data_IF_407862657988
#
_entry.id   IF_407862657988
#
_cell.length_a   1.000
_cell.length_b   1.000
_cell.length_c   1.000
_cell.angle_alpha   90.00
_cell.angle_beta   90.00
_cell.angle_gamma   90.00
#
_symmetry.space_group_name_H-M   'P 1'
#
loop_
_entity.id
_entity.type
_entity.pdbx_description
1 polymer ?
#
# COMPACT_ATOMS: atom_id res chain seq x y z
N UNK A 1 33.80 11.22 -9.19
CA UNK A 1 33.03 9.82 -9.49
C UNK A 1 32.37 9.83 -8.25
N UNK A 2 32.38 9.96 -7.10
CA UNK A 2 31.57 9.38 -6.27
C UNK A 2 30.23 9.87 -6.08
N UNK A 3 30.08 11.06 -6.29
CA UNK A 3 28.88 12.00 -6.14
C UNK A 3 27.83 11.39 -7.69
N UNK A 4 28.49 11.10 -8.54
CA UNK A 4 27.54 10.92 -10.32
C UNK A 4 26.71 9.31 -9.72
N UNK A 5 26.74 8.61 -8.86
CA UNK A 5 26.14 7.33 -8.35
C UNK A 5 24.99 7.77 -7.00
N UNK A 6 24.74 8.97 -7.04
CA UNK A 6 23.69 8.98 -6.57
C UNK A 6 22.03 9.84 -6.66
N UNK A 7 22.11 9.83 -8.38
CA UNK A 7 21.57 10.35 -8.93
C UNK A 7 20.86 9.12 -9.74
N UNK A 8 21.12 7.92 -9.67
CA UNK A 8 20.39 7.09 -10.36
C UNK A 8 18.71 6.63 -9.39
N UNK A 9 17.81 6.94 -10.28
CA UNK A 9 16.54 6.50 -9.78
C UNK A 9 16.83 4.54 -9.06
N UNK A 10 16.27 4.08 -8.38
CA UNK A 10 16.08 3.34 -7.99
C UNK A 10 14.96 2.12 -9.11
N UNK A 11 15.52 1.41 -9.39
CA UNK A 11 14.90 0.92 -10.66
C UNK A 11 14.35 -0.40 -9.91
N UNK A 12 14.80 -1.07 -9.34
CA UNK A 12 14.36 -2.60 -9.23
C UNK A 12 14.58 -2.49 -7.54
N UNK A 13 14.58 -3.56 -6.57
CA UNK A 13 14.56 -3.78 -5.40
C UNK A 13 14.98 -5.34 -5.40
N UNK A 14 16.04 -5.75 -4.65
CA UNK A 14 16.35 -6.78 -4.41
C UNK A 14 16.36 -7.32 -3.09
N UNK A 15 15.86 -8.33 -2.48
CA UNK A 15 15.15 -8.44 -1.62
C UNK A 15 15.66 -9.78 -0.75
N UNK A 16 16.71 -9.74 -0.10
CA UNK A 16 17.02 -11.27 0.38
C UNK A 16 16.08 -11.83 0.78
N UNK A 17 16.02 -13.58 0.82
CA UNK A 17 15.28 -14.43 1.03
C UNK A 17 15.12 -13.95 2.81
N UNK A 18 16.08 -14.41 3.56
CA UNK A 18 15.80 -14.23 4.82
C UNK A 18 15.08 -12.85 5.63
N UNK A 19 15.27 -11.67 4.65
CA UNK A 19 14.03 -10.56 5.06
C UNK A 19 12.90 -10.62 5.03
N UNK A 20 12.60 -12.15 4.01
CA UNK A 20 11.11 -12.21 3.11
C UNK A 20 11.15 -13.33 4.37
N UNK A 21 11.48 -14.25 4.76
CA UNK A 21 11.22 -15.39 5.62
C UNK A 21 11.09 -14.29 7.21
N UNK A 22 11.57 -13.43 7.01
CA UNK A 22 11.42 -12.71 8.96
C UNK A 22 10.05 -11.46 9.14
N UNK A 23 9.91 -10.78 7.37
CA UNK A 23 8.63 -10.23 7.37
C UNK A 23 7.39 -11.09 7.61
N UNK A 24 7.17 -12.46 6.73
CA UNK A 24 6.47 -13.53 6.79
C UNK A 24 6.09 -14.40 8.26
N UNK A 25 7.29 -14.33 8.69
CA UNK A 25 6.76 -14.71 10.23
C UNK A 25 6.36 -13.85 10.94
N UNK A 26 6.93 -12.27 10.44
CA UNK A 26 6.06 -11.18 11.78
C UNK A 26 4.67 -10.90 11.24
N UNK A 27 4.45 -10.83 10.14
CA UNK A 27 3.01 -10.54 9.42
C UNK A 27 2.07 -12.05 10.00
N UNK A 28 2.42 -12.93 9.82
CA UNK A 28 1.96 -13.86 10.64
C UNK A 28 1.22 -14.16 11.77
N UNK A 29 2.27 -14.08 13.16
CA UNK A 29 2.42 -13.64 14.67
C UNK A 29 1.50 -12.73 14.72
N UNK A 30 1.21 -11.73 14.30
CA UNK A 30 0.66 -10.39 14.38
C UNK A 30 -0.58 -10.75 13.99
N UNK A 31 -1.11 -10.86 13.21
CA UNK A 31 -2.29 -11.27 12.69
C UNK A 31 -3.36 -11.16 13.12
N UNK A 32 -4.75 -10.92 13.10
CA UNK A 32 -5.14 -10.09 12.23
C UNK A 32 -4.42 -8.67 12.36
N UNK A 33 -3.77 -7.99 13.41
CA UNK A 33 -3.45 -6.39 13.28
C UNK A 33 -1.81 -6.35 12.58
N UNK A 34 -2.13 -4.94 12.14
CA UNK A 34 -1.12 -4.77 11.22
C UNK A 34 0.03 -4.91 11.68
N UNK A 35 1.33 -5.66 11.27
CA UNK A 35 2.65 -5.75 11.47
C UNK A 35 3.64 -4.46 11.08
N UNK A 36 3.96 -3.71 11.42
CA UNK A 36 5.50 -2.77 10.44
C UNK A 36 6.56 -3.23 10.89
N UNK A 37 7.70 -2.39 10.44
CA UNK A 37 8.76 -2.84 10.47
C UNK A 37 9.83 -1.68 9.82
N UNK A 38 11.38 -1.52 10.10
CA UNK A 38 11.94 -1.13 9.19
C UNK A 38 13.04 -2.03 8.61
N UNK A 39 13.34 -1.58 7.31
CA UNK A 39 14.41 -2.49 6.17
C UNK A 39 15.24 -1.65 6.35
N UNK A 40 16.81 -2.58 6.27
CA UNK A 40 17.74 -1.59 5.63
C UNK A 40 18.46 -2.41 5.06
N UNK A 41 19.92 -2.10 4.17
CA UNK A 41 20.29 -2.79 3.14
C UNK A 41 21.20 -1.01 2.41
N UNK A 42 21.35 -1.85 1.41
CA UNK A 42 22.10 -0.28 0.40
C UNK A 42 21.64 -0.46 -1.12
N UNK A 43 21.96 0.49 -1.66
CA UNK A 43 21.66 0.81 -3.23
C UNK A 43 23.06 0.73 -4.07
N UNK A 44 22.98 0.31 -5.07
CA UNK A 44 24.16 -0.08 -5.46
C UNK A 44 23.34 -0.24 -7.26
N UNK A 45 24.00 0.85 -7.57
CA UNK A 45 23.41 1.50 -9.18
C UNK A 45 22.04 1.37 -9.92
N UNK A 46 21.50 1.92 -8.79
CA UNK A 46 19.40 1.96 -9.01
C UNK A 46 18.97 0.28 -8.85
N UNK A 47 19.86 -0.87 -8.35
CA UNK A 47 19.58 -1.45 -7.86
C UNK A 47 19.61 -1.61 -5.81
N UNK A 48 17.99 -1.45 -5.04
CA UNK A 48 18.37 -1.40 -4.13
C UNK A 48 18.50 -2.38 -3.35
N UNK A 49 19.23 -3.03 -2.75
CA UNK A 49 19.19 -4.65 -1.87
C UNK A 49 18.76 -4.31 -0.41
N UNK A 50 18.19 -5.25 -0.16
CA UNK A 50 17.25 -5.20 1.49
C UNK A 50 17.99 -6.46 2.04
N UNK A 51 19.05 -6.22 2.69
CA UNK A 51 19.74 -7.04 3.53
C UNK A 51 19.24 -8.09 4.66
N UNK A 52 18.62 -6.75 5.75
CA UNK A 52 18.03 -7.56 6.65
C UNK A 52 16.53 -6.48 7.12
N UNK A 53 16.01 -6.60 8.22
CA UNK A 53 14.96 -5.96 8.51
C UNK A 53 14.43 -6.41 10.05
N UNK A 54 14.02 -5.50 10.57
CA UNK A 54 13.96 -5.78 12.47
C UNK A 54 12.16 -5.16 12.42
N UNK A 55 11.19 -5.82 13.23
CA UNK A 55 9.97 -5.19 13.50
C UNK A 55 10.06 -4.15 14.40
N UNK A 56 9.10 -3.22 14.30
CA UNK A 56 8.87 -2.12 15.51
C UNK A 56 8.10 -2.71 16.36
N UNK A 57 8.09 -2.30 17.82
CA UNK A 57 7.49 -2.50 18.89
C UNK A 57 6.32 -2.68 19.06
N UNK A 58 5.29 -3.54 19.27
CA UNK A 58 3.70 -3.45 19.06
C UNK A 58 3.60 -2.49 20.59
N UNK A 59 2.49 -1.07 20.22
CA UNK A 59 2.43 -0.84 21.50
C UNK A 59 0.91 -1.78 22.13
N UNK A 60 1.31 -2.28 23.08
CA UNK A 60 0.14 -3.32 23.81
C UNK A 60 -0.81 -1.81 24.60
N UNK A 61 -1.74 -2.13 24.15
CA UNK A 61 -3.25 -1.40 24.17
C UNK A 61 -3.70 -1.58 25.45
N UNK A 62 -3.67 -0.92 26.32
CA UNK A 62 -3.99 -1.60 27.63
C UNK A 62 -5.50 -2.39 27.58
N UNK A 63 -5.86 -3.90 28.07
CA UNK A 63 -6.82 -4.29 27.88
C UNK A 63 -8.24 -3.71 28.39
N UNK A 64 -8.44 -3.07 28.60
CA UNK A 64 -9.46 -1.96 29.01
C UNK A 64 -10.58 -1.24 28.12
N UNK A 65 -9.54 -1.14 26.90
CA UNK A 65 -11.18 -0.81 25.48
C UNK A 65 -11.19 -1.82 24.36
N UNK A 66 -12.09 -2.43 24.07
CA UNK A 66 -12.17 -3.59 23.30
C UNK A 66 -12.02 -3.57 21.78
N UNK A 67 -11.97 -2.42 21.25
CA UNK A 67 -11.70 -1.64 19.71
C UNK A 67 -10.72 -2.40 19.14
N UNK A 68 -10.66 -3.04 18.47
CA UNK A 68 -9.25 -3.82 17.60
C UNK A 68 -9.19 -3.29 16.51
N UNK A 69 -10.21 -2.26 15.67
CA UNK A 69 -9.87 -0.93 14.91
C UNK A 69 -8.74 0.06 15.65
N UNK A 70 -8.66 0.04 16.73
CA UNK A 70 -8.05 1.39 17.17
C UNK A 70 -6.63 0.59 17.63
N UNK A 71 -6.40 -0.45 17.90
CA UNK A 71 -4.53 -1.33 18.16
C UNK A 71 -4.00 -1.07 16.28
N UNK A 72 -5.03 -1.35 15.50
CA UNK A 72 -4.62 -1.50 13.97
C UNK A 72 -4.10 -0.27 13.53
N UNK A 73 -5.03 0.96 13.79
CA UNK A 73 -4.33 2.26 13.35
C UNK A 73 -2.98 2.89 14.18
N UNK A 74 -3.23 2.90 15.28
CA UNK A 74 -1.90 2.64 16.20
C UNK A 74 -0.65 1.99 15.65
N UNK A 75 -0.71 1.17 15.54
CA UNK A 75 0.73 -0.05 14.38
C UNK A 75 0.56 0.30 13.32
N UNK A 76 -0.40 1.23 12.60
CA UNK A 76 -0.20 1.48 11.29
C UNK A 76 1.07 3.17 11.43
N UNK A 77 0.59 3.45 12.66
CA UNK A 77 1.18 4.86 12.47
C UNK A 77 2.43 4.47 13.16
N UNK A 78 2.94 3.07 13.91
CA UNK A 78 3.95 3.15 14.40
C UNK A 78 5.41 3.14 13.79
N UNK A 79 5.56 3.65 12.22
CA UNK A 79 6.94 3.54 11.83
C UNK A 79 7.35 5.25 11.48
N UNK A 80 6.31 6.36 11.68
CA UNK A 80 6.35 7.57 12.18
C UNK A 80 6.18 8.21 14.16
N UNK A 81 6.14 7.15 14.43
CA UNK A 81 5.84 7.32 15.92
C UNK A 81 7.60 7.59 16.62
N UNK A 82 7.54 8.94 17.83
CA UNK A 82 8.96 9.49 17.85
C UNK A 82 9.90 8.32 17.96
N UNK A 83 8.80 7.28 19.17
CA UNK A 83 9.57 6.10 20.23
C UNK A 83 10.41 4.90 19.07
N UNK A 84 9.24 4.84 18.22
CA UNK A 84 10.06 4.30 17.01
C UNK A 84 11.40 4.70 16.22
N UNK A 85 11.48 5.70 16.41
CA UNK A 85 12.32 6.80 15.41
C UNK A 85 13.28 6.21 16.69
N UNK A 86 13.34 6.57 17.53
CA UNK A 86 14.78 6.40 19.00
C UNK A 86 15.11 4.98 18.74
N UNK A 87 14.41 4.49 19.08
CA UNK A 87 14.26 2.54 18.52
C UNK A 87 14.92 2.12 17.36
N UNK A 88 14.45 2.32 16.40
CA UNK A 88 14.82 2.15 15.03
C UNK A 88 16.47 2.86 15.28
N UNK A 89 16.98 3.89 15.37
CA UNK A 89 18.39 4.48 15.68
C UNK A 89 19.31 3.50 16.28
N UNK A 90 18.77 3.15 17.32
CA UNK A 90 19.54 2.03 18.21
C UNK A 90 19.28 0.97 17.60
N UNK A 91 18.62 0.46 17.00
CA UNK A 91 18.69 -0.57 16.51
C UNK A 91 19.64 -0.67 15.68
N UNK A 92 19.55 0.19 14.25
CA UNK A 92 20.44 0.52 13.53
C UNK A 92 22.28 0.01 14.49
N UNK A 93 22.45 0.99 15.15
CA UNK A 93 23.49 0.87 15.97
C UNK A 93 24.16 -0.71 16.19
N UNK A 94 22.89 -1.17 16.91
CA UNK A 94 23.78 -2.64 17.29
C UNK A 94 23.49 -3.57 16.04
N UNK A 95 23.12 -3.17 14.40
CA UNK A 95 23.28 -4.18 13.69
C UNK A 95 24.76 -3.71 13.20
N UNK A 96 24.91 -2.56 13.15
CA UNK A 96 26.23 -1.99 13.11
C UNK A 96 27.47 -2.57 14.18
N UNK A 97 27.29 -2.40 15.10
CA UNK A 97 28.33 -3.22 15.78
C UNK A 97 28.16 -4.76 15.80
N UNK A 98 27.30 -5.83 14.80
CA UNK A 98 27.74 -7.08 14.85
C UNK A 98 28.22 -7.11 13.42
N UNK A 99 28.71 -5.91 12.54
CA UNK A 99 28.91 -5.62 10.82
C UNK A 99 27.86 -6.15 9.96
N UNK A 100 26.48 -5.79 10.27
CA UNK A 100 25.74 -6.01 9.24
C UNK A 100 24.99 -4.35 8.40
N UNK A 101 25.14 -4.29 7.09
CA UNK A 101 25.07 -2.90 6.86
C UNK A 101 23.96 -2.21 6.71
N UNK A 102 23.35 -1.69 8.15
CA UNK A 102 22.04 -1.42 8.43
C UNK A 102 22.12 0.29 8.11
N UNK A 103 21.82 0.51 6.85
CA UNK A 103 21.37 1.71 6.61
C UNK A 103 19.68 1.84 6.06
N UNK A 104 19.42 2.73 6.76
CA UNK A 104 17.49 3.02 6.30
C UNK A 104 17.38 2.92 5.02
N UNK A 105 16.50 1.98 4.70
CA UNK A 105 16.25 1.99 3.45
C UNK A 105 14.70 2.09 3.30
N UNK A 106 13.98 2.05 4.39
CA UNK A 106 12.33 2.11 4.08
C UNK A 106 12.21 1.43 5.56
N UNK A 107 10.73 0.87 5.21
CA UNK A 107 9.46 0.30 5.74
C UNK A 107 9.16 -0.88 5.53
N UNK A 108 8.48 -1.83 5.98
CA UNK A 108 7.79 -2.85 5.55
C UNK A 108 6.39 -2.87 6.45
N UNK A 109 4.89 -3.11 5.76
CA UNK A 109 3.73 -3.58 6.62
C UNK A 109 3.23 -4.45 6.14
N UNK A 110 2.58 -4.84 6.86
CA UNK A 110 0.99 -6.07 6.63
C UNK A 110 0.31 -5.70 6.13
N UNK A 111 -0.58 -6.47 4.79
CA UNK A 111 -1.53 -5.92 4.45
C UNK A 111 -2.67 -6.96 4.64
N UNK A 112 -3.74 -6.79 4.47
CA UNK A 112 -5.37 -7.92 4.77
C UNK A 112 -5.91 -8.05 3.69
N UNK A 113 -5.71 -8.65 3.00
CA UNK A 113 -6.75 -9.00 1.21
C UNK A 113 -6.56 -7.47 0.27
N UNK A 114 -5.63 -7.41 0.17
CA UNK A 114 -5.10 -5.79 0.05
C UNK A 114 -5.48 -4.79 0.28
N UNK A 115 -5.69 -4.40 1.79
CA UNK A 115 -6.70 -2.97 2.09
C UNK A 115 -4.87 -2.48 2.81
N UNK A 116 -4.60 -2.05 2.13
CA UNK A 116 -3.16 -1.02 2.34
C UNK A 116 -3.04 0.35 2.15
N UNK A 117 -3.34 0.67 1.02
CA UNK A 117 -3.56 2.28 0.49
C UNK A 117 -5.01 3.12 0.94
N UNK A 118 -3.86 3.50 2.48
CA UNK A 118 -4.76 4.46 2.98
C UNK A 118 -3.83 5.77 3.25
N UNK A 119 -4.46 6.69 4.11
CA UNK A 119 -3.28 7.80 4.61
C UNK A 119 -2.58 7.64 5.26
N UNK A 120 -2.08 6.83 6.30
CA UNK A 120 -1.59 6.30 7.08
C UNK A 120 -0.43 5.67 6.41
N UNK A 121 -0.28 5.29 6.00
CA UNK A 121 0.71 4.49 4.48
C UNK A 121 1.32 5.04 3.82
N UNK A 122 1.00 6.47 3.26
CA UNK A 122 0.84 8.14 2.29
C UNK A 122 1.98 8.53 3.68
N UNK A 123 1.19 8.98 4.79
CA UNK A 123 1.72 9.64 5.38
C UNK A 123 3.49 8.86 6.02
N UNK A 124 3.28 8.02 6.24
CA UNK A 124 4.69 7.20 6.96
C UNK A 124 5.87 7.00 5.56
N UNK A 125 5.25 6.89 4.39
CA UNK A 125 5.94 7.12 3.04
C UNK A 125 6.12 8.20 3.17
N UNK A 126 5.59 9.20 2.59
CA UNK A 126 6.54 11.00 2.61
C UNK A 126 7.39 10.99 3.91
N UNK A 127 7.34 10.76 5.06
CA UNK A 127 7.82 10.98 6.24
C UNK A 127 9.50 10.29 5.78
N UNK A 128 9.74 9.21 5.45
CA UNK A 128 10.92 8.28 4.96
C UNK A 128 11.46 9.08 3.50
N UNK A 129 10.69 9.03 2.44
CA UNK A 129 10.99 9.60 1.41
C UNK A 129 11.04 10.91 1.40
N UNK A 130 10.53 11.68 2.22
CA UNK A 130 11.07 13.67 2.15
C UNK A 130 12.72 13.20 2.81
N UNK A 131 13.09 12.19 3.70
CA UNK A 131 14.60 12.43 4.38
C UNK A 131 15.81 11.52 3.57
N UNK A 132 14.72 10.51 3.00
CA UNK A 132 15.71 9.53 1.46
C UNK A 132 15.06 8.92 0.56
N UNK A 133 14.81 10.12 -0.53
CA UNK A 133 14.59 9.84 -2.22
C UNK A 133 14.52 8.11 -2.05
N UNK A 134 15.67 7.63 -1.76
CA UNK A 134 15.66 5.97 -2.34
C UNK A 134 14.85 4.86 -1.40
N UNK A 135 14.25 5.67 -0.91
CA UNK A 135 13.79 5.12 0.43
C UNK A 135 12.00 4.22 -0.60
N UNK A 136 11.96 2.36 -0.11
CA UNK A 136 10.30 1.66 -0.65
C UNK A 136 9.51 1.37 0.57
N UNK A 137 8.71 1.15 0.48
CA UNK A 137 7.79 0.51 1.74
C UNK A 137 7.50 -0.95 0.36
N UNK A 138 7.83 -2.13 1.30
CA UNK A 138 7.35 -3.25 1.20
C UNK A 138 5.97 -3.56 1.99
N UNK A 139 4.89 -4.38 0.76
CA UNK A 139 3.89 -4.66 1.57
C UNK A 139 3.42 -6.17 1.25
N UNK A 140 3.83 -6.83 2.37
CA UNK A 140 3.44 -8.43 2.53
C UNK A 140 1.64 -8.00 2.43
N UNK A 141 1.14 -8.97 2.02
CA UNK A 141 -0.16 -9.80 1.95
C UNK A 141 -0.15 -10.98 2.79
N UNK A 142 -0.58 -11.00 4.14
CA UNK A 142 -0.66 -12.46 4.73
C UNK A 142 -1.45 -13.11 4.38
N UNK A 143 -2.73 -12.56 3.93
CA UNK A 143 -4.09 -13.28 3.79
C UNK A 143 -4.00 -14.20 2.38
N UNK A 144 -3.29 -13.19 1.25
CA UNK A 144 -3.14 -14.10 -0.39
C UNK A 144 -2.21 -14.74 -0.16
N UNK A 145 -0.87 -14.40 1.14
CA UNK A 145 0.06 -15.60 0.93
C UNK A 145 -0.47 -16.58 1.86
N UNK A 146 -1.51 -16.75 2.43
CA UNK A 146 -1.92 -18.15 2.69
C UNK A 146 -2.21 -18.71 1.95
N UNK A 147 -2.95 -18.69 0.60
CA UNK A 147 -3.45 -18.91 -0.65
C UNK A 147 -2.31 -20.03 -1.48
N UNK A 148 -1.43 -19.80 -1.14
CA UNK A 148 -0.18 -20.19 -1.73
C UNK A 148 1.38 -19.76 -2.22
N UNK A 149 0.98 -18.83 -2.96
CA UNK A 149 1.80 -17.52 -3.85
C UNK A 149 2.24 -16.55 -2.78
N UNK A 150 3.25 -16.19 -2.54
CA UNK A 150 3.85 -14.72 -1.91
C UNK A 150 3.42 -13.50 -2.45
N UNK A 151 2.47 -12.91 -1.62
CA UNK A 151 2.27 -11.51 -1.97
C UNK A 151 3.32 -10.86 -1.23
N UNK A 152 4.17 -10.34 -2.11
CA UNK A 152 5.31 -9.08 -1.51
C UNK A 152 5.25 -8.25 -2.69
N UNK A 153 5.25 -7.19 -2.32
CA UNK A 153 4.92 -5.76 -3.47
C UNK A 153 5.63 -4.87 -2.47
N UNK A 154 6.60 -3.84 -3.65
CA UNK A 154 7.47 -2.50 -3.06
C UNK A 154 6.61 -1.70 -4.32
N UNK A 155 6.63 -0.71 -3.19
CA UNK A 155 5.73 0.51 -3.80
C UNK A 155 7.07 2.21 -3.10
N UNK A 156 6.96 2.89 -3.85
CA UNK A 156 7.58 4.48 -3.47
C UNK A 156 6.27 5.44 -4.36
N UNK A 157 6.28 6.90 -3.58
CA UNK A 157 5.59 7.67 -3.98
C UNK A 157 6.16 8.13 -5.25
N UNK A 158 5.41 8.62 -5.89
CA UNK A 158 5.69 9.46 -7.41
C UNK A 158 6.25 10.43 -6.81
N UNK A 159 7.18 11.35 -7.74
CA UNK A 159 7.80 12.52 -7.25
C UNK A 159 6.54 13.62 -7.43
N UNK A 160 5.85 13.69 -8.39
CA UNK A 160 4.88 14.48 -8.34
C UNK A 160 3.76 14.03 -7.22
N UNK A 161 3.60 13.27 -6.82
CA UNK A 161 2.58 13.24 -5.36
C UNK A 161 3.39 13.61 -4.38
N UNK A 162 4.58 14.05 -4.05
CA UNK A 162 5.67 13.86 -3.00
C UNK A 162 5.30 15.63 -3.14
N UNK A 163 5.42 15.95 -4.35
CA UNK A 163 5.45 17.75 -4.52
C UNK A 163 4.21 18.24 -3.99
N UNK A 164 2.67 17.65 -4.70
CA UNK A 164 1.87 18.19 -4.34
C UNK A 164 1.68 17.71 -2.59
N UNK A 165 1.36 16.91 -1.95
CA UNK A 165 1.94 16.44 -0.37
C UNK A 165 2.01 17.61 0.01
N UNK A 166 3.79 17.89 -0.05
CA UNK A 166 4.11 19.35 0.80
C UNK A 166 3.81 20.48 0.47
N UNK A 167 2.53 20.72 -0.70
CA UNK A 167 2.05 22.26 -0.59
C UNK A 167 0.75 21.80 0.11
N UNK A 168 0.34 20.58 0.66
CA UNK A 168 -1.04 20.46 1.11
C UNK A 168 -2.31 21.14 0.53
N UNK A 169 -2.12 21.33 -0.66
CA UNK A 169 -3.33 21.55 -1.41
C UNK A 169 -3.48 20.65 -2.63
N UNK A 170 -4.64 19.44 -2.09
CA UNK A 170 -5.63 18.72 -2.91
C UNK A 170 -7.09 19.19 -3.31
N UNK A 171 -6.75 20.83 -4.18
CA UNK A 171 -8.12 20.75 -4.66
C UNK A 171 -8.15 20.92 -6.12
N UNK A 172 -9.29 20.90 -6.99
CA UNK A 172 -9.39 20.84 -8.32
C UNK A 172 -8.64 21.11 -9.04
N UNK A 173 -8.29 22.36 -8.78
CA UNK A 173 -7.15 22.96 -9.66
C UNK A 173 -6.22 23.11 -9.41
N UNK A 174 -5.40 22.25 -8.27
CA UNK A 174 -4.02 22.03 -7.83
C UNK A 174 -3.87 20.40 -8.74
N UNK A 175 -4.95 19.57 -8.95
CA UNK A 175 -4.84 18.20 -9.51
C UNK A 175 -4.89 18.53 -11.06
N UNK A 176 -5.90 19.48 -11.51
CA UNK A 176 -5.84 19.49 -12.90
C UNK A 176 -4.59 20.58 -13.52
N UNK A 177 -3.64 21.25 -12.81
CA UNK A 177 -2.78 21.85 -13.04
C UNK A 177 -1.30 20.41 -12.79
N UNK A 178 -1.17 19.70 -11.52
CA UNK A 178 -0.36 18.64 -11.48
C UNK A 178 -0.88 17.69 -12.71
N UNK A 179 -1.75 17.38 -13.16
CA UNK A 179 -2.14 16.50 -13.84
C UNK A 179 -1.98 15.10 -12.91
N UNK A 180 -2.38 15.03 -11.72
CA UNK A 180 -2.49 13.94 -10.70
C UNK A 180 -3.63 12.64 -11.14
N UNK A 181 -3.28 12.25 -11.26
CA UNK A 181 -4.50 10.92 -10.98
C UNK A 181 -4.55 9.87 -10.18
N UNK A 182 -5.53 9.20 -9.66
CA UNK A 182 -5.45 8.18 -8.94
C UNK A 182 -4.05 6.82 -9.05
N UNK A 183 -3.97 6.67 -10.01
CA UNK A 183 -3.04 5.71 -10.85
C UNK A 183 -1.51 6.26 -10.67
N UNK A 184 -1.09 7.77 -10.45
CA UNK A 184 0.24 8.26 -10.18
C UNK A 184 0.45 8.43 -8.55
N UNK A 185 -0.41 7.91 -7.85
CA UNK A 185 0.03 8.07 -6.70
C UNK A 185 1.33 6.90 -7.00
N UNK A 186 1.38 5.94 -6.73
CA UNK A 186 2.10 4.78 -6.55
C UNK A 186 2.74 4.22 -7.52
N UNK A 187 3.84 4.15 -7.17
CA UNK A 187 4.92 3.59 -8.16
C UNK A 187 5.45 2.22 -7.59
N UNK A 188 4.80 0.95 -8.47
CA UNK A 188 5.36 -0.12 -8.05
C UNK A 188 6.75 -0.45 -8.34
N UNK A 189 7.62 -0.83 -7.96
CA UNK A 189 9.28 -1.77 -8.09
C UNK A 189 8.99 -3.41 -8.47
N UNK A 190 9.26 -3.41 -9.31
CA UNK A 190 9.79 -5.13 -9.36
C UNK A 190 10.70 -5.69 -8.29
N UNK A 191 10.28 -6.77 -7.67
CA UNK A 191 10.69 -7.26 -6.71
C UNK A 191 11.69 -8.31 -7.50
N UNK A 192 13.41 -8.68 -6.89
CA UNK A 192 13.94 -9.73 -6.73
C UNK A 192 14.30 -10.83 -5.50
N UNK A 193 14.17 -11.91 -5.91
CA UNK A 193 14.79 -12.51 -4.47
C UNK A 193 16.17 -12.97 -4.50
N UNK A 194 16.91 -12.73 -3.83
CA UNK A 194 18.13 -13.17 -4.43
C UNK A 194 18.38 -14.16 -2.95
N UNK A 195 19.10 -15.10 -3.01
CA UNK A 195 19.84 -16.01 -2.50
C UNK A 195 21.51 -16.17 -2.34
N UNK A 196 22.37 -15.74 -1.47
CA UNK A 196 23.52 -16.45 -1.67
C UNK A 196 23.57 -17.69 -1.69
N UNK A 197 24.88 -18.21 -2.43
CA UNK A 197 25.23 -19.86 -3.08
C UNK A 197 25.34 -20.77 -1.50
N UNK A 198 26.04 -19.97 -0.54
CA UNK A 198 25.68 -20.54 0.92
C UNK A 198 24.48 -21.39 0.91
N UNK A 199 23.40 -20.18 1.25
CA UNK A 199 22.02 -20.82 1.54
C UNK A 199 21.67 -21.28 0.58
N UNK A 200 21.82 -21.33 -1.29
CA UNK A 200 21.06 -22.36 -2.21
C UNK A 200 21.69 -23.99 -1.58
N UNK A 201 23.20 -24.21 -1.22
CA UNK A 201 23.78 -25.09 -0.90
C UNK A 201 22.83 -25.73 0.23
N UNK A 202 22.45 -24.90 1.39
CA UNK A 202 21.77 -25.25 2.37
C UNK A 202 20.04 -25.99 1.83
N UNK A 203 19.78 -25.46 1.32
CA UNK A 203 18.18 -25.63 0.40
C UNK A 203 18.43 -26.53 0.14
N UNK A 204 19.48 -27.02 -0.53
CA UNK A 204 19.73 -28.44 -1.13
C UNK A 204 19.70 -29.57 -0.35
N UNK A 205 20.22 -28.87 1.01
CA UNK A 205 20.26 -30.55 1.91
C UNK A 205 19.08 -30.29 2.84
N UNK A 206 18.24 -29.85 2.78
CA UNK A 206 17.05 -29.32 3.60
C UNK A 206 16.13 -30.15 2.86
N UNK A 207 16.08 -30.19 1.37
CA UNK A 207 15.07 -30.74 0.19
C UNK A 207 15.95 -31.97 -0.75
N UNK A 208 16.03 -32.76 -0.59
CA UNK A 208 16.59 -33.74 -1.39
C UNK A 208 14.98 -34.15 -2.41
N UNK A 209 15.51 -33.97 -4.05
CA UNK A 209 14.17 -34.53 -4.60
C UNK A 209 13.76 -36.29 -4.24
N UNK A 210 13.13 -36.20 -4.14
CA UNK A 210 12.78 -37.85 -3.89
C UNK A 210 13.25 -38.60 -5.40
N UNK A 211 14.15 -39.48 -4.97
CA UNK A 211 15.19 -40.38 -5.39
C UNK A 211 14.25 -41.15 -6.65
N UNK A 212 13.13 -41.36 -6.80
CA UNK A 212 12.11 -42.34 -7.41
C UNK A 212 11.24 -41.49 -7.60
N UNK A 213 10.71 -41.30 -8.90
CA UNK A 213 9.22 -40.49 -9.54
C UNK A 213 8.25 -41.15 -8.93
N UNK A 214 8.32 -42.39 -8.51
CA UNK A 214 7.14 -43.54 -8.12
C UNK A 214 7.30 -44.38 -6.63
N UNK A 215 6.52 -43.84 -5.68
CA UNK A 215 6.66 -43.94 -4.42
C UNK A 215 5.49 -45.27 -4.70
N UNK A 216 6.28 -47.00 -4.41
CA UNK A 216 5.53 -47.69 -3.83
C UNK A 216 4.48 -47.32 -3.48
N UNK A 217 2.81 -47.82 -3.73
CA UNK A 217 1.99 -47.89 -2.68
C UNK A 217 1.60 -48.32 -1.87
N UNK A 218 1.90 -48.05 -0.03
CA UNK A 218 1.48 -49.00 0.62
C UNK A 218 0.86 -50.32 0.93
N UNK A 219 1.40 -51.20 1.40
CA UNK A 219 0.55 -52.55 1.42
C UNK A 219 0.02 -52.73 2.54
N UNK A 220 -0.26 -51.85 3.56
CA UNK A 220 -0.75 -51.60 4.67
C UNK A 220 -0.59 -50.41 5.67
N UNK A 221 -1.67 -50.03 6.50
CA UNK A 221 -1.51 -48.59 7.15
C UNK A 221 -0.78 -49.07 8.40
N UNK A 222 -0.05 -49.97 9.03
CA UNK A 222 1.48 -49.87 9.40
C UNK A 222 2.61 -49.23 8.83
N UNK A 223 2.92 -49.54 7.38
CA UNK A 223 4.10 -49.18 6.42
C UNK A 223 3.85 -47.80 6.18
N UNK A 224 2.93 -47.38 6.22
CA UNK A 224 2.60 -45.69 6.41
C UNK A 224 2.74 -44.83 7.91
N UNK A 225 2.49 -45.72 8.88
CA UNK A 225 3.02 -44.80 10.53
C UNK A 225 4.55 -45.04 10.61
N UNK A 226 5.05 -46.13 9.90
CA UNK A 226 6.74 -46.54 10.11
C UNK A 226 7.86 -45.77 9.03
N UNK A 227 7.27 -45.32 8.08
CA UNK A 227 7.81 -44.70 6.74
C UNK A 227 7.02 -43.18 6.47
N UNK A 228 6.52 -42.61 7.40
CA UNK A 228 5.70 -41.35 6.80
C UNK A 228 6.19 -41.01 5.61
N UNK A 229 5.95 -40.47 4.21
CA UNK A 229 6.39 -40.01 2.97
C UNK A 229 6.81 -38.48 3.20
N UNK A 230 8.26 -37.98 3.64
CA UNK A 230 8.46 -36.92 4.14
C UNK A 230 8.61 -36.58 2.37
N UNK A 231 7.10 -35.56 2.60
CA UNK A 231 6.60 -34.40 0.91
C UNK A 231 7.30 -33.20 1.20
N UNK A 232 8.10 -33.57 -0.02
CA UNK A 232 9.39 -32.16 0.03
C UNK A 232 8.46 -30.43 0.21
N UNK A 233 8.86 -29.84 0.71
CA UNK A 233 8.09 -28.26 1.05
C UNK A 233 7.58 -27.91 -0.15
N UNK A 234 8.53 -28.59 -1.27
CA UNK A 234 8.01 -27.87 -2.77
C UNK A 234 7.93 -29.19 -3.87
N UNK A 235 7.03 -28.92 -5.03
CA UNK A 235 5.86 -28.09 -4.95
C UNK A 235 5.11 -28.23 -3.65
N UNK A 236 4.63 -27.58 -3.36
CA UNK A 236 3.04 -27.25 -2.18
C UNK A 236 1.64 -27.65 -2.61
N UNK A 237 0.93 -28.66 -2.56
CA UNK A 237 -0.11 -29.09 -3.08
C UNK A 237 -1.04 -28.04 -2.53
N UNK A 238 -1.27 -27.35 -1.96
CA UNK A 238 -2.07 -26.03 -1.71
C UNK A 238 -2.13 -25.02 -2.37
N UNK A 239 -1.27 -24.84 -3.34
CA UNK A 239 -1.69 -23.81 -4.36
C UNK A 239 -2.78 -24.91 -5.86
N UNK A 240 -3.00 -25.55 -5.38
CA UNK A 240 -4.21 -26.46 -6.36
C UNK A 240 -5.10 -26.55 -5.10
N UNK A 241 -5.06 -25.51 -4.27
CA UNK A 241 -6.98 -25.50 -3.54
C UNK A 241 -7.61 -25.21 -4.67
N UNK A 242 -9.04 -25.65 -4.36
CA UNK A 242 -10.26 -24.89 -4.82
C UNK A 242 -11.19 -24.46 -4.65
N UNK A 243 -11.31 -24.48 -3.37
CA UNK A 243 -11.97 -23.94 -2.21
C UNK A 243 -11.40 -22.38 -1.86
N UNK A 244 -12.25 -21.57 -2.53
CA UNK A 244 -11.95 -19.94 -2.50
C UNK A 244 -12.83 -19.33 -1.84
N UNK A 245 -14.67 -20.45 -1.78
CA UNK A 245 -15.28 -19.03 -1.00
C UNK A 245 -15.33 -18.29 -0.32
N UNK A 246 -14.83 -18.34 0.66
CA UNK A 246 -14.52 -17.17 1.89
C UNK A 246 -13.54 -15.97 1.64
N UNK A 247 -12.66 -16.15 0.58
CA UNK A 247 -11.94 -15.44 0.41
C UNK A 247 -12.45 -13.99 -0.89
N UNK A 248 -13.05 -14.82 -1.60
CA UNK A 248 -13.56 -14.38 -2.88
C UNK A 248 -14.55 -13.65 -2.57
N UNK A 249 -15.63 -13.96 -1.47
CA UNK A 249 -16.19 -12.53 -0.85
C UNK A 249 -15.78 -12.04 0.11
N UNK A 250 -14.90 -12.10 0.56
CA UNK A 250 -14.79 -10.94 1.20
C UNK A 250 -14.27 -9.96 0.30
N UNK A 251 -13.09 -10.25 -0.36
CA UNK A 251 -12.61 -9.26 -1.58
C UNK A 251 -13.62 -8.46 -1.89
N UNK A 252 -15.01 -9.53 -2.32
CA UNK A 252 -15.94 -8.42 -2.61
C UNK A 252 -16.70 -7.97 -1.58
N UNK A 253 -17.16 -7.90 -0.93
CA UNK A 253 -17.24 -6.67 0.56
C UNK A 253 -16.46 -5.96 0.91
N UNK A 254 -15.08 -5.67 0.52
CA UNK A 254 -14.55 -4.92 0.98
C UNK A 254 -14.38 -4.04 -0.36
N UNK A 255 -13.93 -4.64 -1.24
CA UNK A 255 -14.44 -3.69 -2.99
C UNK A 255 -15.51 -3.04 -2.52
N UNK A 256 -16.85 -3.64 -2.19
CA UNK A 256 -18.02 -2.92 -2.17
C UNK A 256 -18.20 -1.48 -0.96
N UNK A 257 -17.13 -1.65 0.22
CA UNK A 257 -17.13 -0.93 1.10
C UNK A 257 -16.24 -0.23 1.06
N UNK A 258 -15.57 -0.27 0.09
CA UNK A 258 -14.68 0.50 -0.45
C UNK A 258 -14.95 1.91 -1.92
N UNK A 259 -16.15 1.12 -2.20
CA UNK A 259 -16.98 1.96 -3.60
C UNK A 259 -17.51 2.62 -2.78
N UNK A 260 -18.74 2.62 -1.50
CA UNK A 260 -19.58 3.00 -0.63
C UNK A 260 -18.53 4.30 0.16
N UNK A 261 -17.31 4.69 0.36
CA UNK A 261 -16.60 5.13 0.92
C UNK A 261 -16.11 6.47 -0.23
N UNK A 262 -15.87 5.81 -1.44
CA UNK A 262 -15.66 6.91 -2.49
C UNK A 262 -17.11 7.40 -2.89
N UNK A 263 -18.06 6.47 -2.75
CA UNK A 263 -19.50 7.50 -2.91
C UNK A 263 -19.61 8.78 -1.83
N UNK A 264 -19.43 8.13 -1.04
CA UNK A 264 -19.27 8.93 0.70
C UNK A 264 -18.83 10.26 0.33
N UNK A 265 -17.53 10.28 -0.30
CA UNK A 265 -16.72 11.24 -0.90
C UNK A 265 -17.27 12.00 -1.49
N UNK A 266 -17.70 11.69 -2.99
CA UNK A 266 -18.84 12.23 -3.89
C UNK A 266 -19.65 13.22 -3.52
N UNK A 267 -20.09 12.39 -2.86
CA UNK A 267 -21.56 13.11 -2.59
C UNK A 267 -21.01 14.53 -1.23
N UNK A 268 -19.96 14.26 -0.61
CA UNK A 268 -19.35 15.74 -0.37
C UNK A 268 -19.21 16.79 -0.97
N UNK A 269 -18.21 16.41 -1.74
CA UNK A 269 -17.98 17.13 -2.77
C UNK A 269 -18.96 17.85 -3.65
N UNK A 270 -19.77 16.86 -4.09
CA UNK A 270 -21.18 17.05 -4.62
C UNK A 270 -22.05 18.35 -4.05
N UNK A 271 -21.99 18.00 -2.66
CA UNK A 271 -22.34 19.26 -1.25
C UNK A 271 -22.21 20.16 -1.81
N UNK A 272 -20.96 20.42 -1.68
CA UNK A 272 -19.31 21.83 -1.86
C UNK A 272 -19.97 22.42 -3.18
N UNK A 273 -20.14 21.88 -4.12
CA UNK A 273 -20.68 22.04 -5.62
C UNK A 273 -21.79 22.72 -5.50
N UNK A 274 -22.62 21.97 -5.40
CA UNK A 274 -24.11 23.19 -4.61
C UNK A 274 -23.93 24.20 -3.81
N UNK A 275 -23.36 24.15 -2.93
CA UNK A 275 -23.34 24.98 -2.54
C UNK A 275 -22.25 26.66 -2.96
N UNK A 276 -21.21 26.25 -3.29
CA UNK A 276 -20.54 27.41 -4.52
C UNK A 276 -21.21 28.12 -5.37
N UNK A 277 -21.86 26.90 -5.92
CA UNK A 277 -23.12 27.39 -7.27
C UNK A 277 -24.07 28.43 -6.58
N UNK A 278 -24.56 28.19 -5.94
CA UNK A 278 -25.81 28.70 -4.94
C UNK A 278 -24.67 30.45 -4.42
N UNK A 279 -23.88 30.52 -3.98
CA UNK A 279 -23.16 31.85 -3.47
C UNK A 279 -22.46 32.42 -4.60
N UNK A 280 -21.94 31.44 -5.77
CA UNK A 280 -21.51 32.90 -7.19
C UNK A 280 -22.96 32.97 -7.81
N UNK A 281 -23.77 32.07 -7.21
CA UNK A 281 -25.63 33.08 -7.71
C UNK A 281 -25.50 33.99 -7.19
N UNK A 282 -25.95 34.23 -5.79
CA UNK A 282 -25.89 35.98 -5.36
C UNK A 282 -24.76 36.77 -5.46
N UNK A 283 -23.45 36.50 -5.62
CA UNK A 283 -22.73 37.25 -6.47
C UNK A 283 -22.92 38.02 -7.73
N UNK A 284 -23.08 36.84 -8.65
CA UNK A 284 -23.38 37.38 -9.98
C UNK A 284 -24.77 38.52 -10.13
N UNK A 285 -25.44 37.95 -8.99
CA UNK A 285 -27.00 39.12 -9.21
C UNK A 285 -26.70 40.23 -8.29
N UNK A 286 -25.51 40.26 -7.10
CA UNK A 286 -25.19 41.30 -6.58
C UNK A 286 -24.54 42.22 -7.34
N UNK A 287 -23.57 41.75 -8.44
CA UNK A 287 -22.62 42.71 -9.26
C UNK A 287 -23.32 42.87 -10.76
N UNK A 288 -24.71 42.33 -10.85
CA UNK A 288 -25.27 42.98 -12.18
C UNK A 288 -26.20 44.18 -11.35
N UNK A 289 -26.47 43.69 -9.97
CA UNK A 289 -27.76 45.28 -9.75
C UNK A 289 -26.65 46.07 -9.09
N UNK A 290 -25.46 46.29 -8.79
CA UNK A 290 -24.46 47.03 -8.64
C UNK A 290 -24.19 47.89 -10.43
N UNK A 291 -24.07 47.31 -10.86
CA UNK A 291 -23.58 47.64 -12.42
C UNK A 291 -25.12 48.49 -13.15
N UNK A 292 -26.18 48.03 -13.07
CA UNK A 292 -27.24 48.63 -12.87
C UNK A 292 -27.12 50.09 -12.41
N UNK A 293 -26.94 50.14 -11.14
CA UNK A 293 -26.87 50.74 -10.06
C UNK A 293 -25.93 52.43 -10.43
N UNK A 294 -24.63 51.54 -10.91
CA UNK A 294 -23.87 52.11 -11.59
C UNK A 294 -23.56 52.99 -12.95
N UNK A 295 -24.00 52.44 -13.43
CA UNK A 295 -24.67 52.97 -14.96
C UNK A 295 -25.75 54.27 -14.41
N UNK A 296 -27.02 54.25 -13.69
CA UNK A 296 -27.62 54.93 -13.14
C UNK A 296 -26.96 56.22 -12.42
N UNK A 297 -26.42 56.12 -11.85
CA UNK A 297 -25.37 56.98 -11.59
C UNK A 297 -24.92 57.80 -12.28
N UNK A 298 -23.91 57.18 -13.15
CA UNK A 298 -23.33 57.75 -13.81
C UNK A 298 -24.03 59.02 -15.23
N UNK A 299 -25.32 58.01 -15.52
CA UNK A 299 -26.26 59.43 -16.13
C UNK A 299 -26.50 60.03 -15.17
N UNK A 300 -26.81 60.52 -13.92
CA UNK A 300 -27.12 61.57 -12.57
C UNK A 300 -25.41 62.10 -12.92
N UNK A 301 -24.37 62.10 -13.19
CA UNK A 301 -23.26 62.07 -12.67
C UNK A 301 -23.01 62.40 -11.44
N UNK A 302 -22.89 61.45 -10.99
CA UNK A 302 -22.93 60.90 -9.34
C UNK A 302 -21.45 60.32 -9.44
N UNK A 303 -20.25 60.19 -8.30
CA UNK A 303 -20.03 59.40 -8.33
C UNK A 303 -19.78 57.74 -8.19
N UNK A 304 -19.25 57.15 -9.23
CA UNK A 304 -19.07 55.63 -9.22
C UNK A 304 -19.01 54.88 -7.95
N UNK A 305 -19.93 53.71 -7.19
CA UNK A 305 -19.58 52.72 -6.50
C UNK A 305 -18.43 52.18 -6.59
N UNK A 306 -17.88 51.58 -5.35
CA UNK A 306 -16.75 50.19 -5.79
C UNK A 306 -17.57 49.11 -5.89
N UNK A 307 -17.33 48.34 -7.06
CA UNK A 307 -17.37 47.29 -7.24
C UNK A 307 -16.90 45.51 -6.70
N UNK A 308 -15.58 45.98 -5.52
CA UNK A 308 -15.02 45.06 -5.14
C UNK A 308 -15.79 44.87 -3.24
N UNK A 309 -16.65 45.42 -2.90
CA UNK A 309 -17.31 45.50 -1.90
C UNK A 309 -17.96 43.71 -1.63
N UNK A 310 -18.49 43.19 -2.88
CA UNK A 310 -18.88 41.83 -2.69
C UNK A 310 -17.87 40.87 -2.16
N UNK A 311 -16.61 41.24 -2.02
CA UNK A 311 -15.17 40.19 -1.94
C UNK A 311 -15.60 40.17 -0.43
N UNK A 312 -15.66 41.00 0.24
CA UNK A 312 -15.92 41.09 1.84
C UNK A 312 -17.32 41.10 2.64
N UNK A 313 -18.21 40.81 1.56
CA UNK A 313 -19.38 40.77 2.26
C UNK A 313 -19.95 39.25 1.61
N UNK A 314 -19.52 38.54 0.37
CA UNK A 314 -19.39 37.11 0.39
C UNK A 314 -18.03 36.10 0.40
N UNK A 315 -18.21 34.91 1.66
CA UNK A 315 -17.36 34.65 1.92
C UNK A 315 -17.66 33.04 1.05
N UNK A 316 -17.12 33.08 -0.04
CA UNK A 316 -17.23 31.39 -0.71
C UNK A 316 -16.45 30.42 0.11
N UNK A 317 -17.48 29.26 0.12
CA UNK A 317 -17.36 28.02 0.81
C UNK A 317 -15.38 27.20 0.07
N UNK A 318 -14.87 26.59 1.41
CA UNK A 318 -13.29 25.95 1.04
C UNK A 318 -13.93 24.82 0.50
N UNK A 319 -13.36 24.58 -0.50
CA UNK A 319 -13.17 23.21 -1.31
C UNK A 319 -12.66 21.91 -0.03
N UNK A 320 -13.68 21.28 0.15
CA UNK A 320 -12.76 19.37 0.59
C UNK A 320 -11.77 18.67 0.03
N UNK A 321 -11.11 18.03 0.72
CA UNK A 321 -9.62 17.62 0.24
C UNK A 321 -10.02 16.35 -0.92
N UNK A 322 -9.31 16.68 -1.97
CA UNK A 322 -9.99 15.70 -2.59
C UNK A 322 -9.15 14.00 -2.56
N UNK A 323 -7.94 14.29 -1.64
CA UNK A 323 -6.73 13.28 -1.37
C UNK A 323 -7.45 12.03 -0.77
N UNK A 324 -8.45 12.09 0.00
CA UNK A 324 -9.26 11.08 0.37
C UNK A 324 -9.98 10.23 -1.02
N UNK A 325 -10.55 10.55 -0.83
CA UNK A 325 -11.49 10.21 -2.51
C UNK A 325 -10.30 9.68 -3.89
N UNK A 326 -9.43 10.19 -4.12
CA UNK A 326 -8.80 9.72 -4.46
C UNK A 326 -7.81 8.22 -4.03
N UNK A 327 -7.51 8.30 -3.10
CA UNK A 327 -7.08 7.23 -2.73
C UNK A 327 -8.12 6.03 -2.35
N UNK A 328 -9.11 6.01 -1.79
CA UNK A 328 -10.01 5.66 -2.18
C UNK A 328 -10.39 4.69 -3.48
N UNK A 329 -10.50 5.83 -4.49
CA UNK A 329 -10.35 5.09 -6.01
C UNK A 329 -9.40 4.47 -6.40
N UNK A 330 -8.47 4.60 -5.93
CA UNK A 330 -7.14 3.31 -6.23
C UNK A 330 -7.07 2.31 -5.16
N UNK A 331 -7.62 2.10 -4.36
CA UNK A 331 -8.02 0.97 -3.57
C UNK A 331 -9.33 0.19 -4.12
N UNK A 332 -10.31 0.90 -5.09
CA UNK A 332 -11.40 0.27 -5.14
C UNK A 332 -10.28 -0.50 -6.54
N UNK A 333 -9.56 0.25 -7.36
CA UNK A 333 -9.24 -0.65 -8.04
C UNK A 333 -7.94 -1.72 -7.98
N UNK A 334 -7.30 -1.77 -6.93
CA UNK A 334 -6.59 -2.48 -5.92
C UNK A 334 -7.52 -3.87 -5.89
N UNK A 335 -8.17 -4.06 -5.76
CA UNK A 335 -9.77 -4.65 -5.03
C UNK A 335 -9.48 -5.19 -6.58
N UNK A 336 -10.31 -4.55 -7.75
CA UNK A 336 -10.78 -5.06 -8.68
C UNK A 336 -9.47 -6.10 -9.60
N UNK A 337 -8.36 -5.38 -9.13
CA UNK A 337 -7.10 -6.09 -10.11
C UNK A 337 -6.85 -7.77 -9.26
N UNK A 338 -7.36 -7.54 -7.63
CA UNK A 338 -6.99 -8.76 -7.41
C UNK A 338 -8.33 -9.48 -7.78
N UNK A 339 -9.36 -9.51 -7.91
CA UNK A 339 -10.75 -10.42 -8.27
C UNK A 339 -10.31 -10.88 -9.69
N UNK A 340 -9.94 -9.87 -10.53
CA UNK A 340 -9.47 -10.66 -11.95
C UNK A 340 -8.04 -11.27 -11.57
N UNK A 341 -7.07 -11.40 -11.20
CA UNK A 341 -6.09 -12.10 -10.73
C UNK A 341 -6.54 -13.52 -9.86
N UNK A 342 -7.78 -13.59 -9.30
CA UNK A 342 -8.33 -14.20 -8.36
C UNK A 342 -8.57 -15.38 -9.91
N UNK A 343 -9.95 -14.94 -10.34
CA UNK A 343 -10.79 -15.43 -11.33
C UNK A 343 -10.12 -16.02 -12.47
N UNK A 344 -8.73 -15.55 -12.76
CA UNK A 344 -8.25 -16.29 -13.60
C UNK A 344 -6.89 -17.17 -12.78
N UNK A 345 -6.51 -17.46 -11.70
CA UNK A 345 -6.11 -18.27 -11.53
C UNK A 345 -7.06 -19.55 -11.07
N UNK A 346 -8.46 -19.52 -10.75
CA UNK A 346 -9.21 -20.02 -10.13
C UNK A 346 -9.55 -21.00 -11.29
N UNK A 347 -9.83 -20.09 -12.76
CA UNK A 347 -10.27 -20.88 -13.96
C UNK A 347 -9.22 -21.71 -14.47
N UNK A 348 -7.91 -21.20 -14.21
CA UNK A 348 -6.51 -22.36 -14.77
C UNK A 348 -6.69 -23.63 -14.03
N UNK A 349 -6.89 -23.46 -12.50
CA UNK A 349 -6.90 -24.66 -12.00
C UNK A 349 -8.07 -25.58 -12.03
N UNK A 350 -9.54 -24.86 -12.35
CA UNK A 350 -10.84 -26.11 -13.17
C UNK A 350 -10.10 -26.54 -14.16
N UNK A 351 -9.86 -25.38 -15.37
CA UNK A 351 -9.33 -26.33 -16.24
C UNK A 351 -8.63 -27.33 -16.34
N UNK A 352 -7.04 -27.38 -15.79
CA UNK A 352 -6.68 -28.60 -15.09
C UNK A 352 -7.31 -29.88 -14.72
N UNK A 353 -8.01 -29.46 -13.80
CA UNK A 353 -8.72 -30.40 -13.01
C UNK A 353 -9.73 -31.24 -14.14
N UNK A 354 -10.87 -30.12 -15.44
CA UNK A 354 -11.38 -30.84 -16.26
C UNK A 354 -10.33 -31.89 -16.88
N UNK A 355 -9.28 -31.12 -17.51
CA UNK A 355 -8.33 -32.03 -18.28
C UNK A 355 -8.21 -33.54 -17.86
N UNK A 356 -8.20 -33.35 -16.75
CA UNK A 356 -7.61 -34.55 -15.87
C UNK A 356 -8.54 -35.84 -15.17
N UNK A 357 -9.90 -34.98 -15.26
CA UNK A 357 -10.82 -36.15 -14.94
C UNK A 357 -11.66 -36.41 -16.44
N UNK A 358 -11.21 -36.04 -17.47
CA UNK A 358 -11.95 -36.67 -18.73
C UNK A 358 -10.57 -37.68 -19.09
N UNK A 359 -11.11 -39.21 -19.36
CA UNK A 359 -9.83 -39.90 -19.84
C UNK A 359 -10.10 -39.80 -21.60
N UNK A 360 -8.89 -39.48 -22.33
CA UNK A 360 -8.75 -39.16 -23.94
C UNK A 360 -9.51 -40.02 -24.48
#
# INVERSE_FOLDING_TARGET
>A
MADALKDVPVKSVQVEALVVMKIVRHCASSFPTTATGSIVGMDLEGVLEITNTFPFPTVEVSSSDNHANDASSLAAAAPRAKANVAYQNEMIRHLKEVNVDANNVGWYTSATMGNFINLNFIENQYHYQRDNDKTVALVHDASRSSQGALSLRAFKLSPTFMAAYKEGKFTTDSLTKSKLTFNDVLIELPIEVHNTHLLNSFLYEIAPPPTEAEVPLPASLSEMERNPVSIPPYPSLDQLELSIDPFLEKTCDLLLESIEAHYTDLNNHQYYQRQLAREQTKITAWQAKRKAENAARAASKQPLLPEDEWQSLFKLPQEPSRLEGMLNARQVEQYSRQVDGFTANISAKMFSVRGNLLPE
#
